data_IF_566917906345
#
_entry.id   IF_566917906345
#
_cell.length_a   1.000
_cell.length_b   1.000
_cell.length_c   1.000
_cell.angle_alpha   90.00
_cell.angle_beta   90.00
_cell.angle_gamma   90.00
#
_symmetry.space_group_name_H-M   'P 1'
#
loop_
_entity.id
_entity.type
_entity.pdbx_description
1 polymer ?
#
# COMPACT_ATOMS: atom_id res chain seq x y z
N UNK A 1 1.43 12.98 48.94
CA UNK A 1 1.23 14.28 47.94
C UNK A 1 0.85 13.61 46.33
N UNK A 2 1.82 13.01 45.93
CA UNK A 2 1.32 12.34 44.90
C UNK A 2 0.04 11.76 44.95
N UNK A 3 -0.48 10.89 45.91
CA UNK A 3 -1.22 9.81 46.29
C UNK A 3 -2.96 10.88 46.20
N UNK A 4 -2.52 11.71 46.67
CA UNK A 4 -3.85 12.41 46.51
C UNK A 4 -4.42 13.06 44.81
N UNK A 5 -3.37 13.44 44.44
CA UNK A 5 -3.53 14.49 43.17
C UNK A 5 -4.43 12.98 41.99
N UNK A 6 -3.62 11.86 41.73
CA UNK A 6 -3.99 10.63 41.34
C UNK A 6 -5.56 10.00 41.84
N UNK A 7 -5.48 10.52 42.89
CA UNK A 7 -7.04 10.49 43.42
C UNK A 7 -7.88 11.22 43.08
N UNK A 8 -7.60 12.64 43.32
CA UNK A 8 -8.64 13.33 42.34
C UNK A 8 -9.18 13.27 41.77
N UNK A 9 -7.88 13.00 40.45
CA UNK A 9 -8.04 13.55 38.87
C UNK A 9 -8.94 11.98 38.48
N UNK A 10 -8.57 10.69 39.16
CA UNK A 10 -9.56 9.85 38.91
C UNK A 10 -11.22 9.51 39.47
N UNK A 11 -11.24 10.55 40.63
CA UNK A 11 -12.46 11.25 41.40
C UNK A 11 -13.22 12.04 40.34
N UNK A 12 -12.34 12.91 39.54
CA UNK A 12 -13.09 13.73 38.51
C UNK A 12 -13.62 13.08 37.21
N UNK A 13 -13.50 11.54 36.97
CA UNK A 13 -13.27 10.68 35.67
C UNK A 13 -14.71 10.14 36.00
N UNK A 14 -14.22 9.63 37.53
CA UNK A 14 -15.72 8.72 37.41
C UNK A 14 -16.59 8.63 38.97
N UNK A 15 -16.67 10.22 39.33
CA UNK A 15 -17.45 10.20 40.45
C UNK A 15 -18.92 10.84 39.96
N UNK A 16 -19.93 9.87 40.60
CA UNK A 16 -21.34 10.12 39.94
C UNK A 16 -22.35 11.55 40.32
N UNK A 17 -21.97 12.45 40.98
CA UNK A 17 -22.06 12.75 41.50
C UNK A 17 -22.94 14.45 40.75
N UNK A 18 -22.17 14.25 39.39
CA UNK A 18 -22.42 15.49 38.63
C UNK A 18 -22.68 14.77 37.18
N UNK A 19 -23.90 14.53 36.82
CA UNK A 19 -23.92 13.71 35.65
C UNK A 19 -23.46 14.30 34.41
N UNK A 20 -23.72 15.77 34.07
CA UNK A 20 -23.10 16.36 32.86
C UNK A 20 -21.56 16.20 32.67
N UNK A 21 -20.47 16.01 33.49
CA UNK A 21 -19.33 16.37 33.86
C UNK A 21 -18.50 14.83 33.02
N UNK A 22 -19.15 13.58 33.90
CA UNK A 22 -19.13 12.56 33.26
C UNK A 22 -19.28 11.99 32.17
N UNK A 23 -20.57 12.87 31.24
CA UNK A 23 -21.11 12.26 29.97
C UNK A 23 -20.13 13.12 29.08
N UNK A 24 -19.48 14.62 29.59
CA UNK A 24 -18.38 15.22 28.74
C UNK A 24 -16.79 14.27 28.45
N UNK A 25 -16.81 14.44 29.40
CA UNK A 25 -15.25 13.25 29.90
C UNK A 25 -15.58 11.79 28.73
N UNK A 26 -16.64 11.31 28.75
CA UNK A 26 -16.74 9.88 27.83
C UNK A 26 -16.83 10.44 26.50
N UNK A 27 -17.59 11.71 25.82
CA UNK A 27 -17.81 11.96 23.99
C UNK A 27 -16.90 12.45 23.89
N UNK A 28 -15.31 12.71 25.17
CA UNK A 28 -14.01 13.42 24.67
C UNK A 28 -13.33 12.28 24.57
N UNK A 29 -13.21 11.06 25.16
CA UNK A 29 -12.66 10.11 25.05
C UNK A 29 -13.25 9.18 23.77
N UNK A 30 -14.62 9.58 24.03
CA UNK A 30 -15.31 8.87 22.30
C UNK A 30 -14.44 9.53 21.43
N UNK A 31 -14.54 10.66 21.13
CA UNK A 31 -13.59 11.50 19.83
C UNK A 31 -12.35 11.60 19.69
N UNK A 32 -11.21 11.58 20.58
CA UNK A 32 -10.13 10.50 20.20
C UNK A 32 -9.89 9.10 19.94
N UNK A 33 -10.81 8.24 20.23
CA UNK A 33 -10.67 6.93 20.19
C UNK A 33 -11.32 6.75 18.83
N UNK A 34 -12.08 7.53 18.02
CA UNK A 34 -13.13 7.37 17.04
C UNK A 34 -11.78 7.84 15.64
N UNK A 35 -11.27 9.15 16.14
CA UNK A 35 -9.82 9.61 15.42
C UNK A 35 -8.70 9.23 15.25
N UNK A 36 -8.69 8.49 16.39
CA UNK A 36 -7.62 7.20 16.36
C UNK A 36 -7.84 6.11 15.34
N UNK A 37 -8.65 5.43 15.68
CA UNK A 37 -9.32 4.30 14.98
C UNK A 37 -9.29 4.55 13.60
N UNK A 38 -10.17 5.87 13.13
CA UNK A 38 -10.16 6.13 11.73
C UNK A 38 -8.96 6.21 11.16
N UNK A 39 -7.97 6.82 11.85
CA UNK A 39 -6.57 6.97 11.12
C UNK A 39 -5.71 5.31 11.18
N UNK A 40 -5.90 4.66 11.82
CA UNK A 40 -5.46 3.27 11.82
C UNK A 40 -6.17 2.55 10.57
N UNK A 41 -7.33 2.86 10.93
CA UNK A 41 -7.73 1.55 9.24
C UNK A 41 -7.30 2.40 8.19
N UNK A 42 -7.47 3.57 8.10
CA UNK A 42 -7.01 4.65 6.55
C UNK A 42 -5.79 4.07 6.23
N UNK A 43 -4.47 4.14 7.13
CA UNK A 43 -3.34 4.24 6.99
C UNK A 43 -3.19 2.50 6.73
N UNK A 44 -4.04 1.77 7.63
CA UNK A 44 -3.77 -0.12 7.20
C UNK A 44 -4.25 -0.70 5.81
N UNK A 45 -5.39 -0.04 5.39
CA UNK A 45 -6.06 -0.13 3.99
C UNK A 45 -5.23 0.18 2.97
N UNK A 46 -4.64 1.40 3.47
CA UNK A 46 -3.37 2.18 2.42
C UNK A 46 -2.48 1.47 1.97
N UNK A 47 -1.50 0.65 3.56
CA UNK A 47 -0.59 -0.18 3.35
C UNK A 47 -0.70 -1.70 2.79
N UNK A 48 -1.82 -1.91 3.34
CA UNK A 48 -2.47 -3.03 2.05
C UNK A 48 -2.38 -3.70 0.55
N UNK A 49 -2.96 -2.07 0.27
CA UNK A 49 -3.29 -1.91 -1.15
C UNK A 49 -1.69 -1.39 -1.79
N UNK A 50 -0.69 -0.63 -1.52
CA UNK A 50 0.15 -0.51 -1.76
C UNK A 50 1.12 -1.59 -1.66
N UNK A 51 1.22 -2.84 -1.05
CA UNK A 51 1.46 -3.89 -0.30
C UNK A 51 1.05 -4.55 -1.49
N UNK A 52 -0.14 -4.96 -1.71
CA UNK A 52 -0.49 -5.58 -2.88
C UNK A 52 -0.26 -5.63 -4.60
N UNK A 53 -0.49 -3.95 -4.69
CA UNK A 53 -0.02 -3.41 -5.77
C UNK A 53 1.59 -3.94 -6.05
N UNK A 54 2.42 -3.71 -4.74
CA UNK A 54 3.48 -3.97 -5.20
C UNK A 54 4.12 -5.75 -5.49
N UNK A 55 3.30 -6.31 -4.80
CA UNK A 55 3.44 -8.22 -4.94
C UNK A 55 2.83 -8.59 -6.11
N UNK A 56 1.93 -7.86 -6.69
CA UNK A 56 1.23 -8.38 -8.06
C UNK A 56 1.65 -8.01 -9.54
N UNK A 57 2.47 -6.04 -9.12
CA UNK A 57 2.67 -6.00 -10.39
C UNK A 57 4.35 -6.13 -10.20
N UNK A 58 5.02 -6.00 -9.27
CA UNK A 58 6.55 -6.20 -9.36
C UNK A 58 6.37 -7.55 -9.45
N UNK A 59 6.03 -8.13 -8.88
CA UNK A 59 5.86 -9.54 -8.76
C UNK A 59 5.76 -10.41 -10.42
N UNK A 60 5.20 -10.04 -10.86
CA UNK A 60 4.79 -10.32 -12.03
C UNK A 60 5.86 -9.69 -13.18
N UNK A 61 6.47 -8.66 -12.97
CA UNK A 61 7.45 -7.79 -14.30
C UNK A 61 9.08 -8.03 -14.02
N UNK A 62 9.91 -8.14 -14.48
CA UNK A 62 11.14 -8.06 -14.80
C UNK A 62 11.38 -6.49 -13.58
N UNK A 63 11.93 -6.88 -12.66
CA UNK A 63 12.86 -5.26 -12.05
C UNK A 63 13.66 -4.68 -12.56
N UNK A 64 14.59 -5.66 -13.31
CA UNK A 64 15.78 -4.70 -14.22
C UNK A 64 16.53 -5.68 -15.47
N UNK A 65 16.26 -5.25 -16.72
CA UNK A 65 16.64 -6.03 -17.90
C UNK A 65 17.67 -5.25 -18.93
N UNK A 66 18.50 -6.22 -18.91
CA UNK A 66 19.48 -5.66 -19.70
C UNK A 66 19.46 -6.09 -21.10
N UNK A 67 19.27 -5.34 -22.23
CA UNK A 67 18.63 -5.69 -23.94
C UNK A 67 20.22 -5.16 -24.34
N UNK A 68 21.14 -6.19 -25.08
CA UNK A 68 22.35 -5.95 -25.84
C UNK A 68 21.71 -5.53 -27.54
N UNK A 69 22.16 -4.95 -28.37
CA UNK A 69 22.22 -5.00 -29.69
C UNK A 69 22.80 -5.90 -29.66
N UNK A 70 22.55 -6.94 -30.96
CA UNK A 70 23.45 -7.79 -31.14
C UNK A 70 23.52 -9.14 -30.07
N UNK A 71 22.81 -8.99 -28.85
CA UNK A 71 23.20 -10.08 -28.00
C UNK A 71 23.58 -10.38 -27.58
N UNK A 72 24.34 -10.72 -25.87
CA UNK A 72 25.25 -11.42 -25.43
C UNK A 72 26.07 -12.59 -25.72
N UNK A 73 27.23 -12.56 -26.17
CA UNK A 73 27.99 -13.71 -26.97
C UNK A 73 28.01 -14.92 -25.75
N UNK A 74 28.05 -14.91 -24.99
CA UNK A 74 27.55 -15.88 -23.81
C UNK A 74 26.72 -15.81 -22.71
N UNK A 75 25.62 -15.47 -23.08
CA UNK A 75 24.74 -15.42 -22.00
C UNK A 75 24.79 -16.28 -20.43
N UNK A 76 25.40 -17.38 -20.40
CA UNK A 76 25.48 -17.72 -19.39
C UNK A 76 26.56 -17.51 -18.25
N UNK A 77 27.01 -16.67 -19.36
CA UNK A 77 28.36 -16.37 -18.55
C UNK A 77 28.10 -15.22 -17.70
N UNK A 78 27.40 -14.31 -18.64
CA UNK A 78 26.75 -13.61 -17.78
C UNK A 78 25.86 -13.11 -16.75
N UNK A 79 24.75 -14.52 -16.79
CA UNK A 79 23.93 -15.35 -15.60
C UNK A 79 24.91 -15.49 -14.05
N UNK A 80 25.94 -16.19 -14.56
CA UNK A 80 26.60 -16.54 -13.47
C UNK A 80 27.07 -15.42 -12.77
N UNK A 81 27.79 -14.41 -13.47
CA UNK A 81 28.10 -12.68 -12.76
C UNK A 81 27.25 -12.08 -12.37
N UNK A 82 25.61 -11.94 -13.45
CA UNK A 82 25.07 -10.87 -12.39
C UNK A 82 24.13 -11.56 -10.85
N UNK A 83 24.05 -13.01 -10.97
CA UNK A 83 23.92 -13.66 -9.61
C UNK A 83 24.66 -13.37 -8.55
N UNK A 84 26.21 -12.96 -8.66
CA UNK A 84 26.96 -12.77 -7.76
C UNK A 84 26.90 -11.91 -6.95
N UNK A 85 26.21 -10.78 -7.35
CA UNK A 85 25.40 -9.72 -6.99
C UNK A 85 24.36 -9.77 -5.86
N UNK A 86 24.54 -9.39 -4.85
CA UNK A 86 23.92 -9.65 -3.72
C UNK A 86 22.19 -9.45 -3.52
N UNK A 87 22.00 -8.92 -4.24
CA UNK A 87 20.67 -8.23 -4.82
C UNK A 87 20.14 -8.82 -5.64
N UNK A 88 20.55 -9.77 -6.58
CA UNK A 88 20.06 -10.33 -7.75
C UNK A 88 19.31 -11.49 -6.64
N UNK A 89 18.08 -11.93 -7.00
CA UNK A 89 17.63 -13.41 -6.21
C UNK A 89 17.47 -14.10 -7.84
N UNK A 90 17.11 -14.14 -8.98
CA UNK A 90 17.36 -14.45 -10.03
C UNK A 90 16.99 -13.53 -11.12
N UNK A 91 18.00 -15.01 -12.58
CA UNK A 91 17.82 -13.92 -13.57
C UNK A 91 17.70 -14.54 -15.02
N UNK A 92 17.22 -14.57 -15.80
CA UNK A 92 16.88 -15.61 -16.97
C UNK A 92 16.91 -14.74 -17.80
N UNK A 93 17.09 -14.82 -19.16
CA UNK A 93 17.21 -15.12 -20.43
C UNK A 93 15.65 -14.59 -20.82
N UNK A 94 15.28 -13.70 -21.30
CA UNK A 94 13.87 -12.99 -21.87
C UNK A 94 13.68 -12.72 -23.04
N UNK A 95 12.91 -12.69 -23.54
CA UNK A 95 12.19 -12.61 -25.11
C UNK A 95 10.85 -11.06 -25.05
N UNK A 96 10.70 -10.32 -25.46
CA UNK A 96 9.58 -9.42 -25.61
C UNK A 96 9.29 -8.88 -26.44
N UNK A 97 8.05 -8.63 -27.38
CA UNK A 97 8.13 -8.10 -28.43
C UNK A 97 6.54 -7.20 -28.46
N UNK A 98 6.53 -5.73 -28.49
CA UNK A 98 4.87 -5.40 -28.66
C UNK A 98 4.02 -5.64 -30.00
N UNK A 99 3.49 -6.65 -30.22
CA UNK A 99 2.19 -6.68 -31.21
C UNK A 99 0.53 -6.31 -31.08
N UNK A 100 0.43 -7.28 -32.27
CA UNK A 100 -1.65 -6.65 -32.29
C UNK A 100 -1.47 -8.08 -32.24
N UNK A 101 -2.29 -8.80 -31.51
CA UNK A 101 -3.79 -9.72 -31.59
C UNK A 101 -4.54 -9.43 -31.83
N UNK A 102 -5.26 -9.97 -32.57
CA UNK A 102 -6.66 -10.75 -33.59
C UNK A 102 -7.17 -11.28 -33.05
N UNK A 103 -8.61 -11.30 -32.73
CA UNK A 103 -9.66 -12.64 -32.88
C UNK A 103 -10.73 -11.76 -34.03
N UNK A 104 -11.49 -12.97 -33.75
CA UNK A 104 -12.82 -12.74 -34.97
C UNK A 104 -13.42 -11.69 -34.70
N UNK A 105 -13.46 -11.22 -33.30
CA UNK A 105 -14.51 -9.49 -32.72
C UNK A 105 -13.65 -8.50 -33.16
N UNK A 106 -12.56 -8.89 -32.45
CA UNK A 106 -11.33 -7.66 -31.94
C UNK A 106 -9.98 -7.48 -32.22
N UNK A 107 -9.62 -6.82 -32.17
CA UNK A 107 -8.25 -6.27 -32.18
C UNK A 107 -7.56 -5.70 -31.08
N UNK A 108 -6.06 -6.09 -30.46
CA UNK A 108 -5.70 -5.60 -29.49
C UNK A 108 -4.17 -5.22 -29.40
N UNK A 109 -3.22 -4.41 -29.12
CA UNK A 109 -2.02 -4.41 -29.09
C UNK A 109 -1.61 -4.97 -28.13
N UNK A 110 -0.82 -5.80 -27.08
CA UNK A 110 -0.22 -6.97 -26.30
C UNK A 110 1.12 -6.63 -26.24
N UNK A 111 2.02 -6.80 -25.23
CA UNK A 111 2.70 -7.44 -24.63
C UNK A 111 3.24 -9.13 -25.28
N UNK A 112 4.14 -9.58 -26.03
CA UNK A 112 4.32 -10.88 -26.17
C UNK A 112 5.56 -11.41 -25.57
N UNK A 113 5.31 -12.11 -24.12
CA UNK A 113 6.58 -12.81 -23.83
C UNK A 113 6.94 -14.05 -24.21
N UNK A 114 8.43 -14.23 -24.75
CA UNK A 114 8.69 -15.68 -24.97
C UNK A 114 9.07 -16.56 -23.51
N UNK A 115 8.30 -17.48 -23.44
CA UNK A 115 8.57 -18.45 -22.01
C UNK A 115 8.83 -19.57 -22.05
N UNK A 116 9.63 -20.26 -21.28
CA UNK A 116 9.79 -21.86 -21.03
C UNK A 116 8.92 -22.46 -19.95
N UNK A 117 9.38 -23.80 -19.87
CA UNK A 117 8.15 -24.66 -18.81
C UNK A 117 9.06 -24.43 -17.31
N UNK A 118 10.42 -23.54 -17.26
CA UNK A 118 11.22 -23.54 -16.18
C UNK A 118 10.48 -21.71 -16.06
N UNK A 119 9.77 -20.96 -16.61
CA UNK A 119 9.53 -19.59 -15.92
C UNK A 119 9.41 -19.27 -14.68
N UNK A 120 10.01 -18.68 -13.58
CA UNK A 120 9.91 -18.17 -12.31
C UNK A 120 9.14 -16.84 -12.14
N UNK A 121 8.42 -17.03 -12.10
CA UNK A 121 7.05 -15.68 -11.85
C UNK A 121 5.84 -15.71 -11.87
N UNK A 122 5.33 -14.63 -11.29
CA UNK A 122 3.90 -14.94 -10.45
C UNK A 122 3.14 -15.24 -12.13
N UNK A 123 3.51 -14.81 -12.94
CA UNK A 123 2.35 -15.26 -14.03
C UNK A 123 2.49 -16.81 -14.19
N UNK A 124 3.30 -17.12 -14.13
CA UNK A 124 3.44 -19.19 -14.18
C UNK A 124 2.90 -19.50 -12.80
N UNK A 125 2.73 -19.13 -11.84
CA UNK A 125 2.02 -19.38 -10.81
C UNK A 125 0.65 -19.23 -10.57
N UNK A 126 0.15 -18.35 -11.37
CA UNK A 126 -0.81 -17.65 -11.71
C UNK A 126 -2.36 -18.53 -13.34
N UNK A 127 -1.55 -19.10 -13.59
CA UNK A 127 -2.58 -20.07 -14.41
C UNK A 127 -3.57 -20.63 -13.88
N UNK A 128 -4.74 -20.18 -14.59
CA UNK A 128 -5.96 -20.54 -13.89
C UNK A 128 -6.79 -21.61 -15.07
N UNK A 129 -6.17 -22.02 -15.97
CA UNK A 129 -6.58 -22.96 -17.11
C UNK A 129 -5.30 -22.87 -17.82
N UNK A 130 -5.47 -24.18 -18.10
CA UNK A 130 -3.62 -24.85 -18.97
C UNK A 130 -2.52 -25.13 -18.06
N UNK A 131 -1.72 -25.08 -18.92
CA UNK A 131 -0.32 -24.81 -18.12
C UNK A 131 0.53 -24.33 -19.48
N UNK A 132 2.10 -23.91 -18.60
CA UNK A 132 3.06 -24.01 -19.19
C UNK A 132 3.70 -24.75 -20.29
N UNK A 133 3.75 -25.73 -20.23
CA UNK A 133 4.43 -27.32 -20.49
C UNK A 133 3.61 -27.52 -22.15
N UNK A 134 2.08 -26.63 -22.27
CA UNK A 134 1.86 -26.68 -23.51
C UNK A 134 2.12 -25.58 -24.67
N UNK A 135 2.99 -24.32 -24.37
CA UNK A 135 3.84 -23.85 -24.93
C UNK A 135 4.59 -24.34 -25.64
N UNK A 136 5.40 -25.66 -25.24
CA UNK A 136 6.22 -26.41 -25.99
C UNK A 136 5.74 -26.91 -27.71
N UNK A 137 4.44 -27.22 -27.24
CA UNK A 137 3.71 -27.15 -28.83
C UNK A 137 4.07 -25.97 -29.34
N UNK A 138 4.39 -26.13 -30.96
CA UNK A 138 4.56 -24.68 -32.00
C UNK A 138 2.93 -24.53 -32.01
N UNK A 139 2.96 -22.99 -31.82
CA UNK A 139 1.93 -22.05 -32.33
C UNK A 139 0.55 -22.07 -30.81
N UNK A 140 1.13 -22.26 -29.72
CA UNK A 140 0.33 -22.20 -28.35
C UNK A 140 0.44 -21.24 -27.52
N UNK A 141 -0.37 -20.78 -27.24
CA UNK A 141 -0.34 -19.06 -26.83
C UNK A 141 -1.41 -18.87 -25.37
N UNK A 142 -1.36 -18.56 -24.54
CA UNK A 142 -1.58 -18.62 -22.82
C UNK A 142 -1.80 -17.05 -22.91
N UNK A 143 -3.14 -16.39 -22.38
CA UNK A 143 -3.64 -14.74 -22.26
C UNK A 143 -3.97 -14.53 -21.23
N UNK A 144 -4.02 -13.93 -20.74
CA UNK A 144 -4.41 -12.75 -19.49
C UNK A 144 -5.96 -12.89 -19.24
N UNK A 145 -6.25 -13.49 -18.41
CA UNK A 145 -7.88 -13.59 -18.72
C UNK A 145 -8.71 -12.49 -19.13
N UNK A 146 -8.18 -10.91 -18.20
CA UNK A 146 -9.15 -9.94 -18.97
C UNK A 146 -8.87 -9.52 -20.43
N UNK A 147 -7.80 -9.85 -20.93
CA UNK A 147 -6.96 -9.87 -22.40
C UNK A 147 -8.17 -11.21 -23.50
N UNK A 148 -8.35 -12.16 -22.70
CA UNK A 148 -8.97 -12.98 -23.52
C UNK A 148 -10.71 -12.15 -23.55
N UNK A 149 -10.96 -12.14 -22.27
CA UNK A 149 -12.24 -11.53 -22.63
C UNK A 149 -12.63 -10.79 -23.51
N UNK A 150 -11.54 -9.38 -23.45
CA UNK A 150 -11.68 -8.26 -24.40
C UNK A 150 -11.49 -8.84 -26.06
N UNK A 151 -10.63 -9.88 -26.52
CA UNK A 151 -10.57 -10.25 -27.51
C UNK A 151 -11.87 -11.34 -27.85
N UNK A 152 -12.93 -11.61 -26.58
CA UNK A 152 -13.97 -12.71 -27.09
C UNK A 152 -13.52 -14.25 -27.16
N UNK A 153 -12.64 -14.38 -26.51
CA UNK A 153 -11.74 -15.98 -27.41
C UNK A 153 -11.58 -16.99 -26.24
N UNK A 154 -11.91 -18.07 -26.06
CA UNK A 154 -11.73 -19.36 -24.84
C UNK A 154 -11.22 -19.95 -25.17
N UNK A 155 -9.98 -20.56 -24.19
CA UNK A 155 -9.55 -21.96 -24.25
C UNK A 155 -9.56 -22.86 -25.40
N UNK A 156 -8.98 -23.43 -26.52
CA UNK A 156 -9.50 -23.85 -27.77
C UNK A 156 -9.54 -22.95 -29.16
N UNK A 157 -10.00 -21.87 -28.79
CA UNK A 157 -9.67 -20.70 -30.05
C UNK A 157 -8.92 -20.10 -30.46
N UNK A 158 -8.91 -19.53 -31.72
CA UNK A 158 -7.68 -19.06 -32.69
C UNK A 158 -7.72 -17.74 -32.54
N UNK A 159 -6.15 -17.39 -32.15
CA UNK A 159 -5.94 -15.79 -32.50
C UNK A 159 -5.15 -15.48 -33.50
N UNK A 160 -5.20 -14.65 -33.63
CA UNK A 160 -4.10 -14.11 -35.13
C UNK A 160 -3.00 -12.91 -34.33
N UNK A 161 -1.49 -13.44 -34.33
CA UNK A 161 -0.74 -12.71 -34.36
C UNK A 161 0.22 -11.62 -35.21
N UNK A 162 0.25 -10.61 -35.24
CA UNK A 162 0.86 -9.68 -36.18
C UNK A 162 2.39 -9.27 -35.55
N UNK A 163 3.21 -10.15 -36.14
CA UNK A 163 4.54 -10.08 -35.44
C UNK A 163 4.64 -8.95 -37.12
N UNK A 164 6.00 -8.33 -36.09
CA UNK A 164 6.61 -6.93 -36.82
C UNK A 164 8.04 -7.59 -36.72
N UNK A 165 9.22 -7.41 -37.66
CA UNK A 165 11.03 -8.03 -37.67
C UNK A 165 10.91 -7.07 -37.36
N UNK A 166 11.72 -6.86 -36.22
CA UNK A 166 12.41 -6.18 -35.32
C UNK A 166 13.96 -5.69 -36.17
N UNK A 167 14.47 -6.36 -37.34
CA UNK A 167 15.70 -6.61 -37.24
C UNK A 167 15.68 -5.18 -38.44
N UNK A 168 14.70 -5.33 -39.24
CA UNK A 168 14.82 -4.56 -40.21
C UNK A 168 13.37 -3.70 -40.74
N UNK A 169 13.07 -2.05 -40.35
CA UNK A 169 11.90 -1.56 -40.54
C UNK A 169 11.63 -1.04 -41.78
N UNK A 170 12.39 -1.19 -42.90
CA UNK A 170 12.08 -0.94 -43.96
C UNK A 170 12.11 -2.07 -44.80
N UNK A 171 12.12 -3.92 -44.42
CA UNK A 171 12.06 -5.05 -44.83
C UNK A 171 10.35 -5.57 -44.46
N UNK A 172 9.96 -4.33 -43.60
CA UNK A 172 8.70 -5.27 -42.56
C UNK A 172 7.39 -5.53 -43.06
N UNK A 173 7.48 -6.65 -43.79
CA UNK A 173 6.15 -7.34 -43.94
C UNK A 173 5.70 -7.68 -43.33
N UNK A 174 4.30 -7.45 -41.99
CA UNK A 174 3.89 -8.01 -40.92
C UNK A 174 3.49 -9.40 -41.24
N UNK A 175 3.97 -10.30 -40.46
CA UNK A 175 3.74 -11.58 -40.32
C UNK A 175 2.50 -11.98 -39.85
N UNK A 176 1.08 -12.87 -40.25
CA UNK A 176 0.24 -13.03 -39.20
C UNK A 176 0.33 -14.74 -39.09
N UNK A 177 0.46 -14.89 -38.22
CA UNK A 177 0.82 -16.20 -37.59
C UNK A 177 -0.67 -16.51 -36.79
N UNK A 178 -1.15 -17.93 -36.51
CA UNK A 178 -2.18 -17.83 -36.45
C UNK A 178 -1.90 -19.02 -34.73
N UNK A 179 -2.43 -18.73 -33.74
CA UNK A 179 -2.06 -19.21 -32.57
C UNK A 179 -3.56 -20.09 -31.57
N UNK A 180 -3.49 -21.09 -31.04
CA UNK A 180 -4.28 -21.56 -30.37
C UNK A 180 -4.09 -21.33 -28.81
N UNK A 181 -5.30 -20.66 -28.47
CA UNK A 181 -5.84 -20.42 -26.94
C UNK A 181 -5.50 -21.79 -26.16
N UNK A 182 -4.22 -22.04 -25.59
CA UNK A 182 -3.80 -23.16 -24.53
C UNK A 182 -4.06 -22.64 -23.49
N UNK A 183 -4.30 -21.82 -22.85
CA UNK A 183 -4.77 -21.92 -21.23
C UNK A 183 -4.73 -20.19 -21.00
N UNK A 184 -4.83 -19.97 -19.85
CA UNK A 184 -5.66 -18.36 -19.06
C UNK A 184 -4.59 -18.62 -17.92
N UNK A 185 -4.09 -17.40 -17.64
CA UNK A 185 -3.56 -16.29 -16.48
C UNK A 185 -4.48 -15.65 -15.86
N UNK A 186 -4.74 -15.59 -14.34
CA UNK A 186 -4.80 -14.44 -13.50
C UNK A 186 -4.01 -13.89 -12.77
N UNK A 187 -3.11 -12.94 -12.93
CA UNK A 187 -2.46 -12.25 -11.86
C UNK A 187 -3.22 -11.24 -10.34
N UNK A 188 -4.48 -10.90 -11.34
CA UNK A 188 -5.50 -9.85 -10.98
C UNK A 188 -4.68 -8.28 -10.84
N UNK A 189 -3.98 -7.97 -12.50
CA UNK A 189 -3.69 -6.57 -12.22
C UNK A 189 -3.96 -6.21 -13.50
N UNK A 190 -3.26 -4.90 -14.46
CA UNK A 190 -3.14 -4.42 -15.44
C UNK A 190 -2.52 -5.83 -16.72
N UNK A 191 -1.47 -6.41 -16.29
CA UNK A 191 -0.77 -7.05 -16.96
C UNK A 191 -1.96 -8.14 -17.79
N UNK A 192 -2.94 -8.55 -17.21
CA UNK A 192 -4.01 -9.49 -17.83
C UNK A 192 -4.24 -9.19 -18.57
N UNK A 193 -4.49 -7.94 -18.73
CA UNK A 193 -4.96 -6.84 -19.99
C UNK A 193 -4.01 -6.79 -21.37
N UNK A 194 -2.72 -6.69 -21.27
CA UNK A 194 -1.84 -6.35 -21.67
C UNK A 194 -0.68 -7.19 -22.46
N UNK A 195 -0.89 -8.64 -21.47
CA UNK A 195 0.13 -9.66 -21.63
C UNK A 195 -0.31 -11.00 -22.09
N UNK A 196 0.65 -11.53 -22.94
CA UNK A 196 0.23 -13.17 -23.16
C UNK A 196 1.64 -13.91 -23.73
N UNK A 197 1.48 -14.70 -23.45
CA UNK A 197 2.94 -15.89 -23.80
C UNK A 197 2.60 -16.95 -24.13
N UNK A 198 3.75 -16.97 -25.22
CA UNK A 198 3.97 -17.99 -26.69
C UNK A 198 5.31 -18.83 -25.78
N UNK A 199 5.90 -20.00 -26.34
CA UNK A 199 6.89 -20.51 -26.25
C UNK A 199 8.08 -20.02 -26.78
N UNK A 200 9.30 -19.57 -26.51
CA UNK A 200 10.70 -19.27 -26.61
C UNK A 200 10.77 -20.02 -28.37
N UNK A 201 10.90 -20.55 -28.16
CA UNK A 201 10.96 -21.11 -29.65
C UNK A 201 10.10 -20.34 -30.85
N UNK A 202 8.56 -20.47 -30.79
CA UNK A 202 7.62 -19.97 -31.58
C UNK A 202 8.08 -18.14 -31.71
N UNK A 203 8.00 -18.14 -30.01
CA UNK A 203 8.73 -16.30 -30.47
C UNK A 203 9.82 -15.95 -30.89
N UNK A 204 10.85 -16.74 -31.11
CA UNK A 204 12.05 -16.64 -32.17
C UNK A 204 11.55 -17.05 -33.73
N UNK A 205 10.57 -17.73 -34.19
CA UNK A 205 9.98 -18.23 -35.40
C UNK A 205 9.34 -17.06 -35.81
N UNK A 206 8.49 -16.31 -34.85
CA UNK A 206 7.48 -15.17 -35.36
C UNK A 206 8.20 -13.70 -35.38
N UNK A 207 9.36 -13.53 -34.76
CA UNK A 207 9.66 -12.44 -34.50
C UNK A 207 11.20 -12.32 -35.10
N UNK A 208 11.91 -13.22 -35.51
CA UNK A 208 13.17 -13.46 -35.90
C UNK A 208 14.09 -12.53 -34.98
N UNK A 209 14.02 -12.61 -33.82
CA UNK A 209 15.20 -11.39 -33.29
C UNK A 209 16.78 -11.64 -34.08
N UNK A 210 17.23 -10.77 -34.02
CA UNK A 210 18.54 -10.46 -34.06
C UNK A 210 19.25 -10.77 -32.86
N UNK A 211 19.56 -11.81 -32.51
CA UNK A 211 20.55 -12.04 -31.48
C UNK A 211 20.39 -11.44 -30.63
N UNK A 212 18.85 -11.40 -29.71
CA UNK A 212 18.63 -10.28 -28.99
C UNK A 212 17.75 -10.66 -27.57
N UNK A 213 18.44 -11.98 -27.00
CA UNK A 213 17.87 -12.06 -25.56
C UNK A 213 18.32 -10.97 -25.18
N UNK A 214 17.55 -10.49 -23.95
CA UNK A 214 18.21 -10.03 -23.14
C UNK A 214 18.11 -10.57 -21.67
N UNK A 215 18.74 -10.30 -20.79
CA UNK A 215 18.70 -11.02 -19.25
C UNK A 215 17.53 -10.06 -18.23
N UNK A 216 16.71 -10.97 -17.97
CA UNK A 216 15.65 -10.33 -16.78
C UNK A 216 16.40 -10.88 -15.28
N UNK A 217 16.47 -9.81 -14.19
CA UNK A 217 16.26 -9.77 -12.93
C UNK A 217 15.31 -9.55 -11.91
N UNK A 218 15.27 -11.03 -10.91
CA UNK A 218 14.23 -10.24 -10.36
C UNK A 218 15.58 -10.10 -9.01
N UNK A 219 14.90 -8.85 -7.93
CA UNK A 219 15.53 -7.81 -7.37
C UNK A 219 14.85 -8.23 -6.18
N UNK A 220 15.95 -8.38 -4.82
CA UNK A 220 15.49 -8.77 -3.68
C UNK A 220 14.92 -6.80 -3.14
N UNK A 221 16.08 -6.17 -3.17
CA UNK A 221 15.57 -4.64 -3.29
C UNK A 221 14.84 -4.11 -4.64
N UNK A 222 13.61 -3.71 -4.96
CA UNK A 222 13.67 -3.73 -5.99
C UNK A 222 13.63 -1.71 -6.24
N UNK A 223 13.90 -1.10 -5.07
CA UNK A 223 14.55 -0.19 -4.85
C UNK A 223 15.62 0.39 -5.19
N UNK A 224 16.06 -0.60 -5.33
CA UNK A 224 17.88 -0.44 -5.19
C UNK A 224 18.34 -0.60 -6.77
N UNK A 225 17.21 -0.24 -7.92
CA UNK A 225 17.53 -1.05 -9.13
C UNK A 225 18.53 -0.27 -9.97
N UNK A 226 18.62 1.13 -9.59
CA UNK A 226 19.62 1.88 -10.09
C UNK A 226 20.88 1.34 -9.67
N UNK A 227 21.18 1.81 -8.60
CA UNK A 227 22.35 0.88 -7.81
C UNK A 227 22.96 -0.64 -8.73
N UNK A 228 21.54 -1.42 -8.53
CA UNK A 228 22.46 -2.41 -8.91
C UNK A 228 22.56 -2.65 -10.61
N UNK A 229 21.92 -1.66 -11.01
CA UNK A 229 22.73 -1.95 -12.56
C UNK A 229 23.57 -1.09 -12.58
N UNK A 230 24.05 -0.36 -12.15
CA UNK A 230 24.94 0.42 -11.96
C UNK A 230 26.63 -0.31 -11.63
N UNK A 231 26.04 -0.82 -10.47
CA UNK A 231 27.22 -2.16 -10.08
C UNK A 231 27.10 -3.26 -11.17
N UNK A 232 26.35 -4.04 -11.35
CA UNK A 232 26.42 -5.26 -12.26
C UNK A 232 26.64 -4.98 -13.87
N UNK A 233 26.77 -3.38 -14.20
CA UNK A 233 27.44 -2.69 -15.56
C UNK A 233 28.67 -2.70 -15.50
N UNK A 234 29.02 -2.53 -14.23
CA UNK A 234 30.97 -2.45 -14.13
C UNK A 234 31.52 -3.87 -14.02
N UNK A 235 30.76 -5.37 -13.49
CA UNK A 235 30.89 -6.12 -13.42
C UNK A 235 30.81 -6.99 -14.65
N UNK A 236 30.25 -6.92 -15.32
CA UNK A 236 30.06 -6.79 -16.80
C UNK A 236 31.10 -6.33 -17.86
N UNK A 237 31.96 -5.30 -16.99
CA UNK A 237 32.69 -4.21 -18.13
C UNK A 237 31.52 -3.81 -19.39
N UNK A 238 30.30 -3.60 -19.17
CA UNK A 238 29.38 -2.51 -19.92
C UNK A 238 29.42 -1.22 -19.47
N UNK A 239 28.87 -0.85 -20.63
CA UNK A 239 28.71 0.89 -20.50
C UNK A 239 26.90 0.86 -20.87
N UNK A 240 26.06 2.21 -20.56
CA UNK A 240 24.91 2.59 -20.62
C UNK A 240 24.40 2.70 -22.13
N UNK A 241 25.79 2.75 -22.69
CA UNK A 241 26.04 2.88 -24.58
C UNK A 241 25.87 1.32 -25.07
N UNK A 242 26.60 0.60 -24.60
CA UNK A 242 26.59 -0.65 -25.02
C UNK A 242 25.24 -1.89 -24.91
N UNK A 243 24.45 -1.14 -23.74
CA UNK A 243 23.20 -2.23 -23.67
C UNK A 243 22.28 -0.92 -23.28
N UNK A 244 21.36 -1.58 -23.48
CA UNK A 244 19.49 -0.87 -23.13
C UNK A 244 19.45 -1.36 -21.95
N UNK A 245 19.50 -0.95 -20.75
CA UNK A 245 18.93 -0.66 -19.48
C UNK A 245 17.60 -0.57 -18.95
N UNK A 246 16.44 -1.49 -19.08
CA UNK A 246 15.23 -0.84 -18.99
C UNK A 246 15.20 -1.17 -17.30
N UNK A 247 14.01 -0.34 -16.43
CA UNK A 247 13.74 -1.10 -14.89
C UNK A 247 12.41 -0.81 -14.86
N UNK A 248 11.70 -1.53 -14.06
CA UNK A 248 10.64 -1.60 -13.74
C UNK A 248 9.51 0.25 -13.49
N UNK A 249 10.73 1.28 -12.98
CA UNK A 249 10.36 2.22 -12.91
C UNK A 249 10.22 2.91 -13.57
N UNK A 250 10.90 3.07 -15.26
CA UNK A 250 10.08 3.39 -16.37
C UNK A 250 8.60 3.17 -16.47
N UNK A 251 7.94 1.74 -16.31
CA UNK A 251 7.38 1.62 -16.87
C UNK A 251 5.95 2.04 -15.74
N UNK A 252 6.08 1.66 -14.38
CA UNK A 252 5.12 1.67 -13.47
C UNK A 252 5.69 2.67 -12.43
N UNK A 253 6.98 3.28 -12.59
CA UNK A 253 7.15 4.12 -11.60
C UNK A 253 6.27 5.52 -11.43
N UNK A 254 5.42 5.93 -12.49
CA UNK A 254 4.82 6.87 -12.41
C UNK A 254 3.70 6.10 -11.22
N UNK A 255 2.96 5.12 -11.61
CA UNK A 255 1.99 4.83 -10.78
C UNK A 255 2.38 4.54 -9.33
N UNK A 256 3.52 4.12 -8.53
CA UNK A 256 4.10 4.28 -7.34
C UNK A 256 4.44 5.49 -6.97
N UNK A 257 4.70 6.36 -7.94
CA UNK A 257 4.53 8.13 -7.51
C UNK A 257 3.60 8.45 -7.35
N UNK A 258 2.28 8.08 -7.99
CA UNK A 258 1.10 9.09 -7.52
C UNK A 258 0.29 8.42 -6.61
N UNK A 259 0.58 6.97 -6.10
CA UNK A 259 0.63 6.28 -4.76
C UNK A 259 1.25 6.60 -3.39
N UNK A 260 2.52 7.27 -3.71
CA UNK A 260 3.13 7.82 -2.80
C UNK A 260 3.15 9.39 -2.41
N UNK A 261 2.20 10.15 -3.54
CA UNK A 261 1.43 11.61 -3.20
C UNK A 261 -0.05 11.38 -2.25
N UNK A 262 -0.57 10.39 -2.92
CA UNK A 262 -2.18 10.21 -2.75
C UNK A 262 -1.70 9.47 -0.60
N UNK A 263 -0.76 8.79 -0.37
CA UNK A 263 -0.30 8.23 1.09
C UNK A 263 0.20 10.04 1.89
N UNK A 264 0.28 10.52 1.08
CA UNK A 264 1.13 12.22 1.27
C UNK A 264 -0.20 12.72 2.14
N UNK A 265 -0.92 13.02 0.79
CA UNK A 265 -2.31 13.51 1.36
C UNK A 265 -3.29 13.57 1.57
N UNK A 266 -3.18 11.75 1.92
CA UNK A 266 -4.40 11.19 3.08
C UNK A 266 -4.17 11.22 4.42
N UNK A 267 -2.25 11.43 4.89
CA UNK A 267 -2.06 11.20 5.74
C UNK A 267 -2.01 12.77 6.51
N UNK A 268 -2.16 13.85 5.29
CA UNK A 268 -2.20 15.17 6.31
C UNK A 268 -3.63 15.30 6.85
N UNK A 269 -4.52 14.44 5.62
CA UNK A 269 -6.03 14.84 5.75
C UNK A 269 -6.25 13.97 7.41
N UNK A 270 -5.44 12.90 7.47
CA UNK A 270 -5.81 12.17 8.85
C UNK A 270 -5.58 12.88 9.96
N UNK A 271 -3.81 13.80 9.75
CA UNK A 271 -3.54 14.60 10.38
C UNK A 271 -4.48 15.87 11.30
N UNK A 272 -5.49 16.05 9.99
CA UNK A 272 -6.38 17.14 10.45
C UNK A 272 -7.40 16.96 11.15
N UNK A 273 -8.02 15.44 10.53
CA UNK A 273 -9.23 14.71 11.35
C UNK A 273 -8.50 14.74 13.12
N UNK A 274 -7.74 14.24 13.32
CA UNK A 274 -6.96 14.08 14.99
C UNK A 274 -6.95 15.04 15.60
N UNK A 275 -6.51 16.65 14.88
CA UNK A 275 -6.36 17.88 15.26
C UNK A 275 -7.78 18.28 15.79
N UNK A 276 -9.00 17.85 14.92
CA UNK A 276 -10.32 18.29 15.27
C UNK A 276 -10.82 17.49 16.52
N UNK A 277 -10.40 16.13 16.50
CA UNK A 277 -10.43 15.38 17.99
C UNK A 277 -9.75 16.34 19.21
N UNK A 278 -8.64 16.47 19.07
CA UNK A 278 -7.73 17.36 19.92
C UNK A 278 -8.18 18.56 20.66
N UNK A 279 -9.10 19.72 19.15
CA UNK A 279 -9.41 20.56 19.72
C UNK A 279 -10.96 20.56 20.23
N UNK A 280 -11.95 19.64 20.03
CA UNK A 280 -12.98 18.84 20.98
C UNK A 280 -12.55 18.89 22.38
N UNK A 281 -11.74 18.09 23.02
CA UNK A 281 -10.61 18.04 23.59
C UNK A 281 -10.51 18.92 24.71
N UNK A 282 -9.85 20.17 24.06
CA UNK A 282 -9.65 21.43 24.74
C UNK A 282 -10.99 21.74 25.26
N UNK A 283 -11.88 21.93 24.36
CA UNK A 283 -12.91 22.60 24.63
C UNK A 283 -13.76 22.47 25.59
N UNK A 284 -13.68 20.79 26.22
CA UNK A 284 -13.97 19.98 26.91
C UNK A 284 -13.20 20.17 28.22
N UNK A 285 -11.91 20.17 28.66
CA UNK A 285 -11.16 20.21 29.53
C UNK A 285 -11.69 21.51 29.97
N UNK A 286 -11.54 23.18 29.14
CA UNK A 286 -11.86 24.23 29.60
C UNK A 286 -13.28 24.61 30.21
N UNK A 287 -14.29 23.43 29.32
CA UNK A 287 -15.74 23.73 30.24
C UNK A 287 -15.47 23.09 31.61
N UNK A 288 -14.92 21.99 31.92
CA UNK A 288 -14.68 21.03 33.07
C UNK A 288 -14.43 21.77 34.04
N UNK A 289 -12.43 22.81 33.69
CA UNK A 289 -12.32 23.77 34.34
C UNK A 289 -13.17 25.01 34.73
N UNK A 290 -13.94 25.54 34.10
CA UNK A 290 -14.63 26.40 34.84
C UNK A 290 -16.17 26.00 35.45
N UNK A 291 -16.52 24.88 35.29
CA UNK A 291 -17.39 24.20 36.72
C UNK A 291 -16.75 23.53 37.64
N UNK A 292 -15.42 23.63 37.67
CA UNK A 292 -14.98 23.20 38.95
C UNK A 292 -14.45 24.12 39.46
N UNK A 293 -14.37 25.09 39.05
CA UNK A 293 -13.63 26.63 39.43
C UNK A 293 -13.37 26.99 41.11
N UNK A 294 -15.07 26.75 41.97
CA UNK A 294 -15.26 26.71 43.18
C UNK A 294 -14.55 25.57 44.08
N UNK A 295 -14.19 24.41 43.33
CA UNK A 295 -13.83 23.51 43.79
C UNK A 295 -11.91 23.45 44.22
N UNK A 296 -11.01 24.15 42.98
CA UNK A 296 -10.01 24.35 42.98
C UNK A 296 -9.88 25.98 43.81
N UNK A 297 -10.70 26.74 44.09
CA UNK A 297 -10.28 27.88 44.89
C UNK A 297 -10.55 27.49 46.02
N UNK A 298 -11.09 26.43 46.85
CA UNK A 298 -11.34 25.83 47.94
C UNK A 298 -9.73 24.54 48.11
N UNK A 299 -9.61 24.26 47.10
CA UNK A 299 -8.09 23.63 46.89
C UNK A 299 -6.85 24.34 47.92
N UNK A 300 -7.43 25.32 46.92
CA UNK A 300 -5.94 26.66 46.91
C UNK A 300 -6.10 27.16 47.90
N UNK A 301 -6.75 27.72 49.07
CA UNK A 301 -7.75 28.35 50.41
C UNK A 301 -7.00 27.39 51.14
N UNK A 302 -7.01 25.73 50.85
CA UNK A 302 -6.50 25.09 51.68
C UNK A 302 -4.84 25.34 51.73
N UNK A 303 -4.12 25.45 50.38
CA UNK A 303 -2.81 25.61 50.45
C UNK A 303 -2.03 24.68 49.15
N UNK A 304 -3.19 24.31 48.71
CA UNK A 304 -2.29 23.37 47.56
C UNK A 304 -1.84 24.07 46.80
N UNK A 305 -0.71 24.24 46.15
CA UNK A 305 0.09 25.32 45.11
C UNK A 305 -0.41 25.25 43.86
N UNK A 306 0.08 26.08 42.82
CA UNK A 306 -0.65 26.44 41.27
C UNK A 306 0.09 24.77 40.58
N UNK A 307 0.78 24.01 40.81
CA UNK A 307 1.97 23.21 40.60
C UNK A 307 1.11 21.79 40.39
N UNK A 308 0.37 22.09 41.68
CA UNK A 308 -0.40 20.65 42.07
C UNK A 308 -2.04 20.47 41.69
N UNK A 309 -2.72 22.09 41.38
CA UNK A 309 -3.37 21.83 40.19
C UNK A 309 -3.72 22.03 39.09
N UNK A 310 -2.46 22.19 38.24
CA UNK A 310 -1.98 22.17 37.30
C UNK A 310 -1.51 20.40 37.26
N UNK A 311 -0.96 19.71 37.64
CA UNK A 311 -0.58 18.03 37.32
C UNK A 311 -2.26 17.57 37.63
N UNK A 312 -2.99 17.90 38.40
CA UNK A 312 -4.07 17.11 38.45
C UNK A 312 -4.78 17.04 36.77
N UNK A 313 -5.27 18.66 36.42
CA UNK A 313 -5.69 19.05 35.55
C UNK A 313 -4.85 17.90 33.94
N UNK A 314 -3.05 18.05 34.10
CA UNK A 314 -2.39 17.26 33.19
C UNK A 314 -2.47 15.82 32.89
N UNK A 315 -2.91 14.52 34.89
CA UNK A 315 -3.13 13.67 34.93
C UNK A 315 -4.33 13.32 33.84
N UNK A 316 -4.92 14.13 34.40
CA UNK A 316 -7.30 13.87 33.74
C UNK A 316 -6.66 14.02 31.82
N UNK A 317 -6.24 15.19 31.65
CA UNK A 317 -5.82 15.24 30.02
C UNK A 317 -5.19 13.41 29.62
N UNK A 318 -4.22 13.06 30.67
CA UNK A 318 -3.38 12.10 29.80
C UNK A 318 -4.05 10.60 30.26
N UNK A 319 -5.03 10.90 31.38
CA UNK A 319 -6.34 9.53 31.93
C UNK A 319 -7.28 9.51 30.31
N UNK A 320 -7.78 10.27 29.89
CA UNK A 320 -8.70 10.65 28.87
C UNK A 320 -8.12 10.47 27.29
N UNK A 321 -6.89 10.72 27.61
CA UNK A 321 -5.98 10.37 25.74
C UNK A 321 -5.65 8.90 26.19
N UNK A 322 -5.32 8.67 27.20
CA UNK A 322 -4.70 6.86 27.38
C UNK A 322 -6.18 6.36 26.80
N UNK A 323 -7.28 6.47 27.50
CA UNK A 323 -8.43 5.72 27.18
C UNK A 323 -8.60 6.11 26.26
N UNK A 324 -8.99 7.13 25.74
CA UNK A 324 -8.97 7.02 24.13
C UNK A 324 -8.03 6.36 23.07
N UNK A 325 -7.08 6.47 22.80
CA UNK A 325 -5.86 5.76 22.01
C UNK A 325 -6.33 4.27 22.57
N UNK A 326 -6.07 3.28 23.71
CA UNK A 326 -6.63 2.42 24.11
C UNK A 326 -7.55 1.98 23.29
N UNK A 327 -8.87 2.40 23.25
CA UNK A 327 -10.20 2.09 22.98
C UNK A 327 -10.29 2.54 21.11
N UNK A 328 -9.43 3.12 20.72
CA UNK A 328 -9.09 3.71 19.09
C UNK A 328 -8.38 2.62 18.68
N UNK A 329 -7.64 2.16 19.13
CA UNK A 329 -6.40 0.97 18.73
C UNK A 329 -7.31 -0.48 18.60
N UNK A 330 -7.83 -0.18 19.74
CA UNK A 330 -8.64 -1.87 19.54
C UNK A 330 -9.88 -1.95 18.66
N UNK A 331 -10.56 -1.27 18.17
CA UNK A 331 -11.83 -0.43 17.77
C UNK A 331 -10.84 -0.56 16.25
N UNK A 332 -10.06 0.29 15.76
CA UNK A 332 -9.03 0.33 14.69
C UNK A 332 -8.30 -1.05 14.24
N UNK A 333 -7.56 -1.55 14.85
CA UNK A 333 -7.21 -2.95 14.47
C UNK A 333 -8.25 -4.00 14.64
N UNK A 334 -9.00 -4.12 15.44
CA UNK A 334 -10.38 -5.13 14.63
C UNK A 334 -10.85 -4.73 13.42
N UNK A 335 -11.10 -3.54 13.14
CA UNK A 335 -11.98 -3.53 11.97
C UNK A 335 -10.52 -3.50 10.80
N UNK A 336 -9.70 -3.18 11.03
CA UNK A 336 -8.71 -3.42 9.55
C UNK A 336 -8.53 -4.48 9.54
N UNK A 337 -8.57 -5.55 10.38
CA UNK A 337 -8.44 -7.19 10.19
C UNK A 337 -9.71 -7.77 9.64
N UNK A 338 -10.73 -7.29 9.94
CA UNK A 338 -12.09 -7.63 9.35
C UNK A 338 -12.68 -7.00 8.36
N UNK A 339 -11.50 -6.41 7.98
CA UNK A 339 -12.45 -4.97 6.94
C UNK A 339 -13.05 -5.88 5.85
N UNK A 340 -12.51 -6.95 5.02
CA UNK A 340 -12.77 -7.80 4.09
C UNK A 340 -14.18 -8.34 4.83
N UNK A 341 -14.36 -8.86 5.93
CA UNK A 341 -15.74 -9.20 5.90
C UNK A 341 -17.00 -8.50 6.33
N UNK A 342 -16.01 -7.02 6.75
CA UNK A 342 -17.30 -6.30 7.03
C UNK A 342 -17.92 -5.55 5.81
N UNK A 343 -17.21 -5.34 4.36
CA UNK A 343 -17.59 -5.12 3.15
C UNK A 343 -18.14 -6.00 2.67
N UNK A 344 -18.03 -7.28 2.51
CA UNK A 344 -19.06 -8.37 2.46
C UNK A 344 -19.85 -8.38 3.17
N UNK A 345 -20.23 -8.31 4.32
CA UNK A 345 -21.56 -8.20 4.76
C UNK A 345 -22.15 -6.99 4.58
N UNK A 346 -21.77 -6.11 4.09
CA UNK A 346 -22.35 -4.61 3.41
C UNK A 346 -22.94 -5.07 2.37
N UNK A 347 -22.07 -5.77 1.34
CA UNK A 347 -22.43 -6.19 -0.08
C UNK A 347 -23.45 -6.93 0.44
N UNK A 348 -23.55 -7.72 0.58
CA UNK A 348 -25.01 -8.99 0.88
C UNK A 348 -26.10 -7.90 1.11
N UNK A 349 -25.93 -7.20 2.52
CA UNK A 349 -27.18 -6.00 2.51
C UNK A 349 -27.69 -5.06 2.20
N UNK A 350 -26.74 -5.00 0.74
CA UNK A 350 -27.18 -3.95 0.09
C UNK A 350 -27.42 -4.44 -1.25
N UNK A 351 -26.86 -5.50 -1.49
CA UNK A 351 -27.02 -6.28 -2.96
C UNK A 351 -26.38 -5.22 -4.19
N UNK A 352 -25.17 -4.78 -3.54
CA UNK A 352 -24.27 -4.33 -4.36
C UNK A 352 -23.08 -4.79 -4.57
N UNK A 353 -22.69 -5.51 -5.72
CA UNK A 353 -21.44 -5.98 -6.49
C UNK A 353 -20.01 -4.71 -6.20
N UNK A 354 -19.18 -4.37 -4.48
CA UNK A 354 -18.79 -3.26 -5.04
C UNK A 354 -16.83 -4.34 -5.16
N UNK A 355 -17.15 -5.26 -5.35
CA UNK A 355 -15.58 -6.13 -5.70
C UNK A 355 -15.57 -6.34 -7.56
N UNK A 356 -16.87 -6.71 -8.24
CA UNK A 356 -16.35 -6.69 -9.54
C UNK A 356 -15.47 -6.13 -10.42
N UNK A 357 -15.60 -4.93 -9.91
CA UNK A 357 -15.13 -3.37 -10.18
C UNK A 357 -13.52 -3.84 -10.23
N UNK A 358 -13.04 -4.11 -9.26
CA UNK A 358 -11.64 -4.55 -8.83
C UNK A 358 -11.18 -5.80 -9.21
N UNK A 359 -9.71 -5.96 -9.16
CA UNK A 359 -9.35 -7.41 -9.27
C UNK A 359 -9.10 -8.07 -8.65
N UNK A 360 -9.61 -7.94 -7.20
CA UNK A 360 -9.28 -8.13 -5.84
C UNK A 360 -10.38 -8.81 -5.06
N UNK A 361 -10.18 -10.22 -4.98
CA UNK A 361 -11.36 -10.44 -4.28
C UNK A 361 -11.67 -10.36 -2.64
N UNK A 362 -10.77 -9.50 -2.25
CA UNK A 362 -10.68 -8.75 -1.09
C UNK A 362 -10.37 -7.47 -0.41
N UNK A 363 -10.48 -6.84 0.18
CA UNK A 363 -10.08 -5.61 0.74
C UNK A 363 -8.63 -5.98 1.59
N UNK A 364 -7.18 -5.02 0.53
CA UNK A 364 -6.31 -5.89 1.53
C UNK A 364 -5.85 -4.08 2.54
N UNK A 365 -5.53 -5.11 3.28
CA UNK A 365 -5.35 -3.96 4.51
C UNK A 365 -4.03 -4.99 5.51
N UNK A 366 -3.20 -4.00 5.81
CA UNK A 366 -2.01 -4.31 6.75
C UNK A 366 -1.86 -3.14 8.08
N UNK A 367 -1.88 -3.93 8.98
CA UNK A 367 -2.04 -2.92 10.41
C UNK A 367 -0.08 -3.17 10.38
N UNK A 368 0.71 -2.08 10.32
CA UNK A 368 1.88 -2.07 10.65
C UNK A 368 2.26 -1.50 11.98
N UNK A 369 2.76 -1.93 13.36
CA UNK A 369 2.92 -2.09 14.44
C UNK A 369 3.50 -0.57 14.76
N UNK A 370 4.55 -0.64 13.93
CA UNK A 370 5.52 0.78 14.03
C UNK A 370 4.62 2.13 13.90
N UNK A 371 3.43 2.27 12.57
CA UNK A 371 3.31 3.01 12.76
C UNK A 371 2.12 3.45 13.38
N UNK A 372 1.26 2.63 13.88
CA UNK A 372 0.46 2.17 14.99
C UNK A 372 0.97 3.18 16.49
N UNK A 373 2.28 2.63 16.89
CA UNK A 373 3.00 3.22 17.94
C UNK A 373 3.11 4.71 17.45
N UNK A 374 3.91 5.33 16.42
CA UNK A 374 4.12 6.52 15.95
C UNK A 374 2.45 7.58 15.95
N UNK A 375 1.64 6.94 15.49
CA UNK A 375 0.03 7.52 15.64
C UNK A 375 -0.21 7.86 17.50
N UNK A 376 0.18 6.78 17.74
CA UNK A 376 -0.21 6.94 19.50
C UNK A 376 0.89 7.99 19.74
N UNK A 377 2.07 7.63 20.00
CA UNK A 377 2.85 8.51 20.47
C UNK A 377 2.39 9.87 19.88
N UNK A 378 2.47 10.15 18.40
CA UNK A 378 1.72 12.29 17.96
C UNK A 378 0.69 12.19 18.74
N UNK A 379 0.00 11.67 18.93
CA UNK A 379 -1.41 11.87 19.30
C UNK A 379 -1.10 12.14 21.03
N UNK A 380 -0.30 11.58 22.22
CA UNK A 380 -0.51 11.75 23.35
C UNK A 380 0.41 12.94 23.27
N UNK A 381 1.56 13.00 22.55
CA UNK A 381 2.49 14.17 22.53
C UNK A 381 1.75 15.39 22.16
N UNK A 382 0.80 15.30 21.65
CA UNK A 382 0.26 16.99 21.05
C UNK A 382 -0.94 16.60 21.81
N UNK A 383 -1.90 16.19 22.57
CA UNK A 383 -2.31 16.39 23.65
C UNK A 383 -2.02 16.88 24.99
N UNK A 384 -1.07 16.36 24.80
CA UNK A 384 -0.26 16.75 26.39
C UNK A 384 0.49 18.02 26.21
N UNK A 385 0.57 18.77 25.10
CA UNK A 385 1.12 20.01 24.65
C UNK A 385 0.17 20.84 24.53
N UNK A 386 -1.18 20.76 23.98
CA UNK A 386 -1.99 21.30 24.07
C UNK A 386 -3.26 21.55 24.83
N UNK A 387 -3.34 20.40 25.74
CA UNK A 387 -3.23 20.57 27.35
C UNK A 387 -2.90 21.15 28.21
N UNK A 388 -1.58 21.34 28.00
CA UNK A 388 -0.92 22.27 29.18
C UNK A 388 -1.74 23.75 29.29
N UNK A 389 -2.31 24.44 28.08
CA UNK A 389 -2.85 25.23 27.80
C UNK A 389 -4.29 25.77 29.35
N UNK A 390 -5.19 24.60 28.96
CA UNK A 390 -6.54 24.35 30.26
C UNK A 390 -6.02 23.96 31.50
N UNK A 391 -4.75 23.66 31.54
CA UNK A 391 -4.22 23.34 32.96
C UNK A 391 -3.51 24.01 33.58
N UNK A 392 -3.18 25.07 32.48
CA UNK A 392 -1.97 26.55 33.51
C UNK A 392 -3.50 27.19 33.86
N UNK A 393 -4.70 27.40 32.56
CA UNK A 393 -5.72 28.43 33.51
C UNK A 393 -6.19 27.97 34.17
N UNK A 394 -6.55 26.44 34.76
CA UNK A 394 -6.44 25.94 35.99
C UNK A 394 -5.64 25.94 37.12
N UNK A 395 -4.70 26.42 36.70
CA UNK A 395 -3.90 26.53 37.94
C UNK A 395 -3.79 27.78 38.50
N UNK A 396 -3.72 29.23 37.44
CA UNK A 396 -3.78 30.44 37.47
C UNK A 396 -5.43 31.32 38.01
N UNK A 397 -6.59 30.42 38.79
CA UNK A 397 -7.76 30.65 39.16
C UNK A 397 -7.33 31.42 41.01
N UNK A 398 -7.53 32.79 40.89
CA UNK A 398 -7.92 33.49 42.00
C UNK A 398 -8.86 33.10 42.91
N UNK A 399 -8.50 32.62 44.04
CA UNK A 399 -9.87 32.12 45.02
C UNK A 399 -10.60 33.30 45.32
N UNK A 400 -9.94 34.95 45.46
CA UNK A 400 -10.51 35.55 46.14
C UNK A 400 -11.64 36.24 45.14
N UNK A 401 -11.25 36.56 44.07
CA UNK A 401 -12.32 36.63 42.77
C UNK A 401 -13.41 35.98 42.73
N UNK A 402 -13.65 34.32 43.34
CA UNK A 402 -14.46 33.25 43.00
C UNK A 402 -15.56 33.43 44.17
N UNK A 403 -14.99 33.95 45.54
CA UNK A 403 -15.64 33.52 46.59
C UNK A 403 -16.36 34.76 46.92
N UNK A 404 -15.96 36.30 46.03
CA UNK A 404 -16.88 37.22 46.71
C UNK A 404 -17.89 37.50 45.13
N UNK A 405 -18.02 36.19 44.03
CA UNK A 405 -18.81 36.22 43.28
C UNK A 405 -20.57 35.50 43.35
N UNK A 406 -20.46 34.54 44.36
CA UNK A 406 -21.22 33.86 45.43
C UNK A 406 -22.01 34.92 46.68
#
# INVERSE_FOLDING_TARGET
>A
MIDFVSKLSLSYLFKPGTKHLSVLTVFTSLGIAIGTAVVIIVISVMNGFQDELRTRILGAIPHLTFEKPGGFADIDQVRVTVNQNSNVVDSQEFFMAQSILSSSETTRGVMIKGTDENEISIIADSIIEGNLDTLDASNNIILGDALAFELGTLPGDTVSLVASNQMNPLANIPRVISFKVSGLFSVGSEIDQNYALIGTDAFRKAFRPTNGAGIELQLRDVFATEQTATELLASLDLSFYDVKVSSWNLSYGSLFRATQLERTMVSLLMSLILLIAIFSMLISVNSLVKDKRSEIAILRTIGYSKWDIQRVFLQLIALIGIFGVVFGNIIGIAFSNNITEFFQFLASVFDISLMNTYYVDYFPSRVEFSEVLLINFSTLLILFVFGYIPARIAANTEPAKIINQE
#
